data_IF_287511916193
#
_entry.id   IF_287511916193
#
_cell.length_a   1.000
_cell.length_b   1.000
_cell.length_c   1.000
_cell.angle_alpha   90.00
_cell.angle_beta   90.00
_cell.angle_gamma   90.00
#
_symmetry.space_group_name_H-M   'P 1'
#
loop_
_entity.id
_entity.type
_entity.pdbx_description
1 polymer ?
#
# COMPACT_ATOMS: atom_id res chain seq x y z
N UNK A 1 3.34 -76.50 -10.31
CA UNK A 1 4.75 -76.69 -9.32
C UNK A 1 4.75 -75.71 -8.58
N UNK A 2 3.84 -75.07 -7.35
CA UNK A 2 4.47 -75.27 -6.38
C UNK A 2 4.90 -73.64 -5.88
N UNK A 3 4.72 -72.95 -4.99
CA UNK A 3 3.69 -72.76 -3.72
C UNK A 3 4.56 -71.71 -2.87
N UNK A 4 3.91 -70.81 -2.43
CA UNK A 4 4.02 -69.99 -1.28
C UNK A 4 5.22 -68.97 -1.00
N UNK A 5 4.98 -67.56 -0.18
CA UNK A 5 4.11 -67.13 0.80
C UNK A 5 3.87 -65.95 1.01
N UNK A 6 2.82 -65.74 1.92
CA UNK A 6 2.14 -64.35 2.12
C UNK A 6 2.79 -62.94 3.04
N UNK A 7 2.87 -62.23 2.68
CA UNK A 7 2.28 -60.98 4.01
C UNK A 7 1.74 -60.05 3.08
N UNK A 8 0.60 -59.63 3.14
CA UNK A 8 -0.49 -59.02 4.38
C UNK A 8 -0.24 -58.13 5.31
N UNK A 9 0.19 -56.94 4.83
CA UNK A 9 -0.42 -55.84 5.75
C UNK A 9 -1.55 -54.83 5.48
N UNK A 10 -3.17 -55.26 6.01
CA UNK A 10 -4.20 -54.71 5.45
C UNK A 10 -3.74 -53.36 6.62
N UNK A 11 -3.34 -52.38 6.02
CA UNK A 11 -3.86 -50.71 6.79
C UNK A 11 -5.24 -50.80 6.89
N UNK A 12 -5.77 -51.48 7.96
CA UNK A 12 -7.09 -50.47 8.30
C UNK A 12 -6.80 -49.55 9.07
N UNK A 13 -7.70 -48.59 7.82
CA UNK A 13 -8.62 -46.98 8.18
C UNK A 13 -9.31 -47.10 9.62
N UNK A 14 -8.87 -47.72 10.78
CA UNK A 14 -9.69 -47.07 11.75
C UNK A 14 -9.90 -45.25 11.40
N UNK A 15 -10.96 -45.09 11.01
CA UNK A 15 -12.03 -43.80 11.24
C UNK A 15 -12.38 -43.66 12.50
N UNK A 16 -11.77 -43.48 13.44
CA UNK A 16 -12.43 -42.55 14.13
C UNK A 16 -13.08 -41.45 14.21
N UNK A 17 -14.26 -42.03 14.58
CA UNK A 17 -14.93 -40.42 13.96
C UNK A 17 -14.17 -39.85 15.17
N UNK A 18 -14.18 -38.43 15.11
CA UNK A 18 -13.85 -37.16 15.72
C UNK A 18 -15.25 -36.81 16.44
N UNK A 19 -15.15 -37.38 17.84
CA UNK A 19 -16.39 -37.14 18.48
C UNK A 19 -15.94 -35.31 18.72
N UNK A 20 -17.33 -35.10 17.72
CA UNK A 20 -17.62 -33.60 17.71
C UNK A 20 -18.09 -33.30 19.25
N UNK A 21 -17.30 -32.93 20.03
CA UNK A 21 -16.80 -32.07 21.14
C UNK A 21 -18.70 -30.96 21.25
N UNK A 22 -19.09 -30.96 22.15
CA UNK A 22 -20.32 -30.07 22.49
C UNK A 22 -19.33 -28.85 21.37
N UNK A 23 -20.50 -28.12 20.42
CA UNK A 23 -19.91 -26.53 19.83
C UNK A 23 -19.74 -25.71 21.11
N UNK A 24 -18.74 -25.59 21.37
CA UNK A 24 -18.05 -24.21 22.20
C UNK A 24 -19.03 -22.99 22.41
N UNK A 25 -19.39 -22.05 23.45
CA UNK A 25 -20.39 -20.94 23.14
C UNK A 25 -19.60 -20.25 22.31
N UNK A 26 -20.89 -19.34 21.40
CA UNK A 26 -20.48 -19.13 20.05
C UNK A 26 -20.12 -17.64 20.89
N UNK A 27 -18.32 -17.17 21.08
CA UNK A 27 -18.18 -16.09 21.58
C UNK A 27 -18.23 -15.17 20.19
N UNK A 28 -19.01 -14.29 21.32
CA UNK A 28 -19.41 -13.09 20.27
C UNK A 28 -17.86 -12.33 19.63
N UNK A 29 -17.82 -12.73 18.50
CA UNK A 29 -16.58 -12.74 17.13
C UNK A 29 -16.34 -11.41 17.37
N UNK A 30 -14.71 -10.73 17.56
CA UNK A 30 -14.52 -9.28 18.05
C UNK A 30 -14.64 -8.46 16.90
N UNK A 31 -15.43 -7.64 17.15
CA UNK A 31 -15.87 -6.49 15.99
C UNK A 31 -14.59 -5.49 15.23
N UNK A 32 -13.48 -6.76 14.00
CA UNK A 32 -12.87 -6.25 14.11
C UNK A 32 -12.64 -4.44 13.28
N UNK A 33 -13.39 -3.42 12.97
CA UNK A 33 -14.12 -2.55 12.60
C UNK A 33 -13.99 -1.74 13.38
N UNK A 34 -14.01 -2.01 14.52
CA UNK A 34 -14.18 -0.89 15.60
C UNK A 34 -13.37 -1.22 17.03
N UNK A 35 -13.18 -2.51 17.22
CA UNK A 35 -12.06 -2.74 18.59
C UNK A 35 -10.79 -2.22 17.80
N UNK A 36 -10.16 -1.60 18.95
CA UNK A 36 -8.79 -1.69 18.63
C UNK A 36 -8.02 -2.73 19.21
N UNK A 37 -6.58 -2.79 18.36
CA UNK A 37 -5.51 -3.64 18.72
C UNK A 37 -5.46 -4.85 17.19
N UNK A 38 -4.69 -5.69 17.75
CA UNK A 38 -4.38 -6.88 16.80
C UNK A 38 -5.53 -7.78 17.04
N UNK A 39 -6.24 -8.43 16.40
CA UNK A 39 -7.12 -9.64 16.54
C UNK A 39 -6.95 -10.93 15.43
N UNK A 40 -7.19 -12.09 16.18
CA UNK A 40 -7.72 -12.98 14.85
C UNK A 40 -8.67 -13.66 14.77
N UNK A 41 -9.37 -13.49 13.11
CA UNK A 41 -10.68 -13.09 13.29
C UNK A 41 -11.22 -14.19 11.97
N UNK A 42 -11.55 -15.25 11.54
CA UNK A 42 -11.96 -16.19 10.76
C UNK A 42 -10.45 -16.39 10.12
N UNK A 43 -9.46 -16.63 11.18
CA UNK A 43 -8.11 -17.60 10.27
C UNK A 43 -6.96 -16.27 9.80
N UNK A 44 -7.85 -15.42 9.43
CA UNK A 44 -6.95 -13.64 9.24
C UNK A 44 -6.72 -12.84 10.80
N UNK A 45 -5.20 -12.07 10.26
CA UNK A 45 -4.98 -11.28 11.20
C UNK A 45 -5.55 -9.99 10.83
N UNK A 46 -6.09 -9.39 11.91
CA UNK A 46 -6.66 -7.60 11.17
C UNK A 46 -6.14 -7.03 12.66
N UNK A 47 -5.64 -6.03 12.18
CA UNK A 47 -5.02 -4.34 12.86
C UNK A 47 -5.78 -3.57 12.86
N UNK A 48 -6.44 -3.00 14.08
CA UNK A 48 -7.29 -1.75 13.99
C UNK A 48 -7.07 -0.66 15.35
N UNK A 49 -6.87 1.04 14.62
CA UNK A 49 -6.54 1.59 15.39
C UNK A 49 -7.59 2.96 15.05
N UNK A 50 -8.23 3.73 16.45
CA UNK A 50 -9.77 4.01 16.20
C UNK A 50 -8.65 5.99 16.88
N UNK A 51 -9.60 6.65 16.20
CA UNK A 51 -8.26 8.62 16.10
C UNK A 51 -10.17 9.02 16.40
N UNK A 52 -10.20 10.02 17.25
CA UNK A 52 -11.21 11.06 17.09
C UNK A 52 -11.80 11.72 15.93
N UNK A 53 -12.64 11.80 14.88
CA UNK A 53 -12.73 12.01 14.09
C UNK A 53 -14.10 13.47 13.59
N UNK A 54 -13.88 14.77 13.45
CA UNK A 54 -14.81 15.80 13.54
C UNK A 54 -16.00 15.46 14.63
N UNK A 55 -16.93 15.18 14.34
CA UNK A 55 -18.20 15.17 15.65
C UNK A 55 -18.32 13.30 15.65
N UNK A 56 -17.26 12.42 15.26
CA UNK A 56 -17.64 11.19 15.53
C UNK A 56 -16.08 10.43 15.70
N UNK A 57 -15.73 9.47 16.00
CA UNK A 57 -14.13 8.49 16.02
C UNK A 57 -14.73 7.83 14.71
N UNK A 58 -13.43 7.78 13.89
CA UNK A 58 -13.16 7.14 12.85
C UNK A 58 -11.58 6.07 13.47
N UNK A 59 -12.00 4.97 12.94
CA UNK A 59 -11.44 3.57 13.27
C UNK A 59 -10.67 3.19 11.95
N UNK A 60 -9.24 2.80 11.48
CA UNK A 60 -8.88 2.21 10.35
C UNK A 60 -8.36 0.73 10.65
N UNK A 61 -9.28 0.01 10.04
CA UNK A 61 -9.25 -1.12 9.99
C UNK A 61 -8.23 -1.73 8.66
N UNK A 62 -6.82 -3.01 9.26
CA UNK A 62 -5.96 -3.51 8.20
C UNK A 62 -6.06 -5.10 8.58
N UNK A 63 -6.08 -5.39 7.92
CA UNK A 63 -5.65 -6.85 7.26
C UNK A 63 -4.23 -7.75 6.96
N UNK A 64 -3.84 -8.57 7.87
CA UNK A 64 -3.11 -9.19 7.62
C UNK A 64 -3.04 -9.39 5.86
N UNK A 65 -2.30 -9.35 4.62
CA UNK A 65 -2.73 -10.33 3.20
C UNK A 65 -1.59 -9.91 2.35
N UNK A 66 -1.77 -11.11 1.20
CA UNK A 66 -0.47 -10.91 0.57
C UNK A 66 -1.39 -10.02 -0.52
N UNK A 67 -0.69 -8.88 -0.89
CA UNK A 67 -1.35 -7.38 -2.10
C UNK A 67 -0.70 -8.32 -3.57
N UNK A 68 -0.63 -7.95 -4.25
CA UNK A 68 -0.13 -7.87 -5.58
C UNK A 68 -0.09 -6.58 -5.95
N UNK A 69 1.22 -6.35 -5.75
CA UNK A 69 1.56 -4.76 -5.57
C UNK A 69 2.02 -4.67 -7.64
N UNK A 70 2.19 -3.48 -8.02
CA UNK A 70 2.33 -3.46 -9.72
C UNK A 70 3.29 -2.35 -9.89
N UNK A 71 4.30 -2.58 -10.89
CA UNK A 71 5.21 -1.68 -11.00
C UNK A 71 4.93 -1.07 -12.46
N UNK A 72 4.66 -0.34 -13.12
CA UNK A 72 4.23 0.54 -14.63
C UNK A 72 5.86 0.17 -14.90
N UNK A 73 5.80 -1.35 -15.76
CA UNK A 73 7.41 -0.71 -16.63
C UNK A 73 6.37 -0.27 -18.05
N UNK A 74 7.14 1.04 -18.42
CA UNK A 74 6.11 1.56 -19.82
C UNK A 74 6.81 1.02 -21.01
N UNK A 75 6.23 -0.22 -21.94
CA UNK A 75 6.22 -0.28 -22.53
C UNK A 75 4.81 -1.27 -23.68
N UNK A 76 4.34 -1.35 -22.45
CA UNK A 76 2.85 -2.34 -22.86
C UNK A 76 3.06 -3.64 -23.41
N UNK A 77 3.87 -4.51 -22.93
CA UNK A 77 4.47 -5.82 -23.00
C UNK A 77 4.63 -6.67 -22.36
N UNK A 78 5.11 -6.03 -20.97
CA UNK A 78 5.35 -6.83 -19.53
C UNK A 78 4.65 -6.11 -18.46
N UNK A 79 4.23 -6.94 -17.32
CA UNK A 79 3.55 -6.65 -16.23
C UNK A 79 4.08 -7.58 -15.42
N UNK A 80 5.14 -6.80 -14.60
CA UNK A 80 5.65 -7.44 -13.37
C UNK A 80 4.71 -6.95 -12.00
N UNK A 81 4.17 -8.26 -11.40
CA UNK A 81 3.89 -8.50 -10.27
C UNK A 81 3.96 -9.15 -9.29
N UNK A 82 4.15 -8.05 -8.16
CA UNK A 82 4.43 -8.13 -7.27
C UNK A 82 3.99 -8.89 -6.11
N UNK A 83 4.23 -9.49 -5.22
CA UNK A 83 3.70 -10.09 -4.00
C UNK A 83 4.38 -9.93 -2.64
N UNK A 84 3.61 -8.73 -1.79
CA UNK A 84 4.12 -8.28 -0.98
C UNK A 84 3.19 -8.39 0.45
N UNK A 85 3.71 -9.56 0.97
CA UNK A 85 2.90 -10.23 2.63
C UNK A 85 2.83 -9.22 3.67
N UNK A 86 1.64 -8.56 4.01
CA UNK A 86 1.79 -7.50 4.95
C UNK A 86 0.32 -7.35 5.31
N UNK A 87 0.62 -6.07 6.22
CA UNK A 87 -0.55 -5.19 6.81
C UNK A 87 -1.38 -4.42 5.75
N UNK A 88 -2.39 -4.42 4.95
CA UNK A 88 -2.81 -4.37 3.44
C UNK A 88 -4.02 -3.67 4.43
N UNK A 89 -4.54 -2.50 3.85
CA UNK A 89 -5.78 -1.15 4.16
C UNK A 89 -6.45 -1.80 3.74
N UNK A 90 -8.08 -2.53 4.63
CA UNK A 90 -8.75 -2.73 4.61
C UNK A 90 -10.11 -1.95 4.37
N UNK A 91 -10.12 -1.26 5.05
CA UNK A 91 -11.87 0.24 5.14
C UNK A 91 -11.40 0.98 6.39
N UNK A 92 -12.03 1.94 6.41
CA UNK A 92 -12.17 2.96 7.25
C UNK A 92 -13.57 2.88 7.77
N UNK A 93 -13.63 3.15 9.80
CA UNK A 93 -14.92 2.72 9.96
C UNK A 93 -15.49 3.90 10.73
N UNK A 94 -16.12 4.63 10.49
CA UNK A 94 -17.00 5.58 11.52
C UNK A 94 -17.72 5.32 12.62
N UNK A 95 -17.52 5.64 13.68
CA UNK A 95 -18.57 4.66 14.66
C UNK A 95 -19.68 5.73 14.88
N UNK A 96 -20.87 4.81 15.68
CA UNK A 96 -22.04 5.41 15.54
C UNK A 96 -21.90 6.87 16.17
N UNK A 97 -22.50 7.66 14.90
CA UNK A 97 -23.16 9.03 15.08
C UNK A 97 -24.58 9.51 14.59
N UNK A 98 -24.93 10.26 15.23
CA UNK A 98 -26.56 10.32 14.29
C UNK A 98 -26.47 10.96 12.96
N UNK A 99 -27.46 10.47 11.89
CA UNK A 99 -27.95 10.61 10.97
C UNK A 99 -27.72 11.99 10.31
N UNK A 100 -28.43 13.28 11.23
CA UNK A 100 -28.42 13.95 10.95
C UNK A 100 -26.58 15.00 11.10
N UNK A 101 -25.74 14.54 11.59
CA UNK A 101 -24.55 14.54 11.68
C UNK A 101 -23.62 14.72 9.93
N UNK A 102 -24.17 13.87 9.48
CA UNK A 102 -24.18 13.40 7.93
C UNK A 102 -24.71 14.28 6.75
N UNK A 103 -25.46 14.88 7.07
CA UNK A 103 -26.41 15.61 6.12
C UNK A 103 -26.59 14.61 4.49
N UNK A 104 -25.90 15.98 3.54
CA UNK A 104 -26.03 15.07 2.33
C UNK A 104 -24.45 14.91 1.86
N UNK A 105 -23.93 14.19 2.82
CA UNK A 105 -22.32 13.21 2.65
C UNK A 105 -23.09 12.05 1.56
N UNK A 106 -22.21 11.86 0.69
CA UNK A 106 -22.36 10.71 0.13
C UNK A 106 -22.17 9.27 0.46
N UNK A 107 -21.49 9.31 1.45
CA UNK A 107 -20.75 8.15 2.54
C UNK A 107 -22.02 7.80 2.94
N UNK A 108 -23.05 8.07 3.67
CA UNK A 108 -23.97 7.99 4.51
C UNK A 108 -25.14 8.14 4.08
N UNK A 109 -25.76 8.35 2.97
CA UNK A 109 -26.73 8.50 2.10
C UNK A 109 -26.46 7.37 0.52
N UNK A 110 -27.62 6.46 0.65
CA UNK A 110 -27.57 5.29 -0.52
C UNK A 110 -27.28 6.32 -1.79
N UNK A 111 -26.87 5.56 -3.04
CA UNK A 111 -26.67 6.04 -4.42
C UNK A 111 -25.54 5.70 -4.77
N UNK A 112 -25.39 6.16 -6.08
CA UNK A 112 -23.73 6.31 -6.78
C UNK A 112 -23.27 7.50 -6.70
N UNK A 113 -22.55 7.78 -6.87
CA UNK A 113 -21.83 9.38 -7.12
C UNK A 113 -20.19 9.27 -7.76
N UNK A 114 -20.39 9.94 -8.33
CA UNK A 114 -18.52 10.16 -8.47
C UNK A 114 -17.79 11.46 -8.02
N UNK A 115 -16.98 10.72 -7.26
CA UNK A 115 -15.43 11.97 -6.64
C UNK A 115 -15.22 12.91 -7.71
N UNK A 116 -15.10 14.03 -6.54
CA UNK A 116 -13.84 15.24 -7.62
C UNK A 116 -12.71 14.61 -8.43
N UNK A 117 -12.05 13.13 -8.00
CA UNK A 117 -11.20 12.65 -9.00
C UNK A 117 -10.95 12.02 -10.07
N UNK A 118 -12.94 11.90 -10.07
CA UNK A 118 -13.36 10.85 -11.09
C UNK A 118 -13.71 9.44 -10.96
N UNK A 119 -13.08 9.08 -9.63
CA UNK A 119 -13.66 7.70 -9.35
C UNK A 119 -15.11 7.60 -8.90
N UNK A 120 -15.84 6.17 -9.71
CA UNK A 120 -16.88 5.72 -9.05
C UNK A 120 -17.01 5.44 -8.44
N UNK A 121 -17.93 5.88 -7.38
CA UNK A 121 -18.51 5.02 -6.07
C UNK A 121 -19.91 4.65 -5.87
N UNK A 122 -20.30 3.84 -4.99
CA UNK A 122 -21.80 3.93 -4.50
C UNK A 122 -21.57 3.41 -3.01
N UNK A 123 -23.02 3.92 -2.63
CA UNK A 123 -22.99 3.37 -0.89
C UNK A 123 -24.65 2.87 -1.31
N UNK A 124 -24.33 2.07 0.21
CA UNK A 124 -26.11 1.16 0.20
C UNK A 124 -25.92 1.20 1.88
N UNK A 125 -27.30 1.16 2.30
CA UNK A 125 -27.74 1.94 4.12
C UNK A 125 -28.97 0.81 3.96
N UNK A 126 -28.98 0.59 5.41
CA UNK A 126 -29.87 -0.55 6.40
C UNK A 126 -30.98 -1.20 5.47
N UNK A 127 -29.58 -2.41 4.94
CA UNK A 127 -29.89 -3.56 4.36
C UNK A 127 -29.44 -4.31 4.98
N UNK A 128 -29.69 -5.80 4.21
CA UNK A 128 -29.18 -7.05 5.00
C UNK A 128 -27.55 -6.85 5.45
N UNK A 129 -27.08 -6.80 4.15
CA UNK A 129 -25.51 -6.33 3.83
C UNK A 129 -24.27 -5.57 5.27
N UNK A 130 -25.63 -4.01 5.39
CA UNK A 130 -25.24 -3.22 6.50
C UNK A 130 -25.45 -3.32 7.78
N UNK A 131 -26.87 -4.46 7.68
CA UNK A 131 -27.30 -4.06 9.09
C UNK A 131 -28.41 -2.98 9.24
N UNK A 132 -28.82 -2.90 10.23
CA UNK A 132 -29.93 -1.59 10.14
C UNK A 132 -28.95 -0.64 10.89
N UNK A 133 -28.95 0.88 10.49
CA UNK A 133 -28.03 1.77 10.72
C UNK A 133 -26.54 1.66 10.42
N UNK A 134 -26.40 1.14 9.63
CA UNK A 134 -25.13 1.11 8.69
C UNK A 134 -25.25 1.29 7.52
N UNK A 135 -24.24 2.05 6.77
CA UNK A 135 -23.54 2.12 5.49
C UNK A 135 -22.30 1.73 5.23
N UNK A 136 -22.38 1.24 3.90
CA UNK A 136 -21.10 0.71 2.81
C UNK A 136 -21.08 1.20 2.11
N UNK A 137 -19.80 2.14 1.67
CA UNK A 137 -19.63 2.29 0.12
C UNK A 137 -18.14 1.64 -0.30
N UNK A 138 -18.28 1.42 -1.56
CA UNK A 138 -17.52 0.71 -2.25
C UNK A 138 -16.90 1.94 -3.34
N UNK A 139 -15.51 2.33 -3.65
CA UNK A 139 -15.27 2.68 -4.96
C UNK A 139 -15.09 1.53 -5.99
N UNK A 140 -15.28 2.12 -6.84
CA UNK A 140 -14.32 2.07 -8.42
C UNK A 140 -12.61 1.82 -8.33
N UNK A 141 -12.69 0.51 -8.37
CA UNK A 141 -10.77 0.45 -8.77
C UNK A 141 -10.59 -0.43 -9.45
N UNK A 142 -9.57 -0.12 -9.96
CA UNK A 142 -9.25 -1.58 -10.97
C UNK A 142 -7.90 -1.96 -10.20
N UNK A 143 -8.08 -3.34 -9.97
CA UNK A 143 -7.26 -4.27 -8.94
C UNK A 143 -6.44 -4.85 -9.92
N UNK A 144 -5.58 -5.50 -9.24
CA UNK A 144 -4.59 -6.70 -9.76
C UNK A 144 -5.15 -8.06 -9.05
N UNK A 145 -5.90 -9.07 -9.91
CA UNK A 145 -6.34 -10.38 -9.54
C UNK A 145 -5.91 -11.27 -10.65
N UNK A 146 -5.77 -12.66 -9.18
CA UNK A 146 -5.25 -13.76 -10.20
C UNK A 146 -6.80 -14.29 -11.19
N UNK A 147 -6.22 -14.33 -13.25
CA UNK A 147 -6.79 -14.49 -13.82
C UNK A 147 -7.37 -16.16 -13.27
N UNK A 148 -8.66 -16.12 -13.71
CA UNK A 148 -9.83 -17.04 -13.15
C UNK A 148 -9.56 -17.74 -14.65
N UNK A 149 -9.32 -19.30 -14.49
CA UNK A 149 -9.35 -20.16 -15.49
C UNK A 149 -7.80 -20.98 -15.79
N UNK A 150 -7.16 -20.79 -14.93
CA UNK A 150 -5.61 -21.50 -15.45
C UNK A 150 -5.17 -21.97 -14.02
N UNK A 151 -4.75 -23.37 -13.47
CA UNK A 151 -4.57 -24.12 -12.29
C UNK A 151 -2.97 -23.68 -12.40
N UNK A 152 -2.14 -22.68 -12.81
CA UNK A 152 -0.73 -22.23 -12.66
C UNK A 152 -0.92 -21.03 -11.87
N UNK A 153 -0.29 -21.44 -10.64
CA UNK A 153 -0.37 -20.56 -9.88
C UNK A 153 0.85 -19.45 -10.67
N UNK A 154 0.22 -18.26 -10.28
CA UNK A 154 1.64 -17.13 -11.12
C UNK A 154 0.56 -16.17 -12.12
N UNK A 155 -0.55 -16.59 -12.62
CA UNK A 155 -0.99 -15.51 -13.93
C UNK A 155 -1.69 -14.18 -13.29
N UNK A 156 -1.39 -13.19 -13.11
CA UNK A 156 -2.16 -11.90 -12.47
C UNK A 156 -2.55 -11.28 -14.10
N UNK A 157 -4.00 -10.37 -13.60
CA UNK A 157 -4.42 -9.70 -14.57
C UNK A 157 -5.20 -8.26 -13.88
N UNK A 158 -5.64 -7.77 -14.47
CA UNK A 158 -6.67 -6.09 -14.09
C UNK A 158 -7.73 -6.39 -14.42
N UNK A 159 -8.63 -5.89 -13.17
CA UNK A 159 -9.51 -6.08 -13.33
C UNK A 159 -10.10 -4.98 -12.40
N UNK A 160 -11.31 -4.46 -13.37
CA UNK A 160 -12.54 -3.06 -12.66
C UNK A 160 -13.08 -3.82 -11.83
N UNK A 161 -13.29 -3.44 -10.57
CA UNK A 161 -13.86 -3.85 -9.19
C UNK A 161 -14.40 -3.09 -8.52
N UNK A 162 -15.61 -3.60 -7.97
CA UNK A 162 -16.09 -2.44 -6.95
C UNK A 162 -15.32 -3.22 -5.68
N UNK A 163 -14.54 -2.36 -5.00
CA UNK A 163 -13.63 -2.41 -3.96
C UNK A 163 -14.13 -1.56 -2.55
N UNK A 164 -14.83 -2.75 -1.57
CA UNK A 164 -14.94 -1.77 -0.19
C UNK A 164 -13.49 -1.30 0.40
N UNK A 165 -14.92 -0.16 0.95
CA UNK A 165 -13.83 1.32 1.18
C UNK A 165 -14.33 1.99 2.94
N UNK A 166 -15.43 2.24 2.89
CA UNK A 166 -15.93 2.52 3.86
C UNK A 166 -16.87 1.56 4.80
N UNK A 167 -17.37 1.90 6.03
CA UNK A 167 -18.69 1.81 6.92
C UNK A 167 -19.01 2.82 7.74
N UNK A 168 -20.17 3.68 7.61
CA UNK A 168 -20.81 4.61 8.87
C UNK A 168 -21.43 3.97 9.50
N UNK A 169 -21.72 4.11 10.69
CA UNK A 169 -22.75 3.47 11.57
C UNK A 169 -23.58 4.44 12.09
N UNK A 170 -24.88 4.39 12.60
CA UNK A 170 -25.72 5.23 13.02
C UNK A 170 -26.15 5.13 14.32
N UNK A 171 -26.50 5.67 15.42
CA UNK A 171 -27.06 5.82 16.92
C UNK A 171 -28.96 5.42 16.29
N UNK A 172 -29.16 5.27 17.96
CA UNK A 172 -30.96 5.17 17.33
C UNK A 172 -31.12 6.30 17.75
N UNK A 173 -31.97 7.29 16.37
CA UNK A 173 -32.38 8.71 16.84
C UNK A 173 -33.86 7.92 18.10
N UNK A 174 -33.73 7.15 18.83
CA UNK A 174 -34.94 7.25 19.83
C UNK A 174 -33.87 7.07 21.28
N UNK A 175 -33.01 7.02 21.51
CA UNK A 175 -31.53 6.92 22.75
C UNK A 175 -31.25 7.87 22.61
N UNK A 176 -31.64 9.19 22.42
CA UNK A 176 -31.49 10.71 22.78
C UNK A 176 -32.19 11.16 23.80
N UNK A 177 -32.01 10.43 24.94
CA UNK A 177 -32.23 11.12 26.11
C UNK A 177 -31.68 12.44 25.80
N UNK A 178 -32.04 13.21 25.57
CA UNK A 178 -31.82 15.13 25.69
C UNK A 178 -31.41 15.07 27.14
N UNK A 179 -30.28 15.22 27.20
CA UNK A 179 -29.62 15.79 28.65
C UNK A 179 -29.89 16.90 28.45
N UNK A 180 -30.17 17.38 29.66
CA UNK A 180 -30.90 18.61 29.48
C UNK A 180 -29.71 19.32 30.00
N UNK A 181 -29.08 19.71 29.09
CA UNK A 181 -27.83 21.19 28.80
C UNK A 181 -29.03 22.29 28.86
N UNK A 182 -29.02 22.54 30.29
CA UNK A 182 -29.91 24.44 30.49
C UNK A 182 -29.16 25.05 29.47
N UNK A 183 -29.45 25.78 28.83
CA UNK A 183 -28.78 26.62 27.75
C UNK A 183 -28.52 27.65 28.63
N UNK A 184 -26.99 28.00 29.11
CA UNK A 184 -26.79 29.37 29.70
C UNK A 184 -26.65 30.09 28.07
N UNK A 185 -27.30 30.87 28.37
CA UNK A 185 -27.38 32.04 26.89
C UNK A 185 -25.60 32.24 26.79
N UNK A 186 -25.61 32.33 25.20
CA UNK A 186 -24.32 31.90 24.67
C UNK A 186 -24.17 33.69 24.76
N UNK A 187 -23.49 34.13 25.53
CA UNK A 187 -22.46 35.24 24.98
C UNK A 187 -21.69 34.52 24.89
N UNK A 188 -21.30 34.93 23.07
CA UNK A 188 -20.12 34.24 22.44
C UNK A 188 -18.29 34.17 23.31
N UNK A 189 -18.53 33.10 23.29
CA UNK A 189 -16.98 32.88 23.99
C UNK A 189 -16.39 32.68 22.83
N UNK A 190 -15.70 33.56 23.43
CA UNK A 190 -14.39 33.89 22.22
C UNK A 190 -13.82 32.80 21.56
N UNK A 191 -14.16 32.26 20.05
CA UNK A 191 -13.65 31.53 19.01
C UNK A 191 -12.39 30.68 20.00
N UNK A 192 -11.96 29.90 19.94
CA UNK A 192 -10.56 29.44 20.79
C UNK A 192 -9.63 30.00 20.13
N UNK A 193 -8.82 30.41 20.51
CA UNK A 193 -7.79 31.45 20.18
C UNK A 193 -6.21 30.42 20.54
N UNK A 194 -6.17 29.08 20.69
CA UNK A 194 -5.41 28.03 20.81
C UNK A 194 -5.17 28.48 19.13
N UNK A 195 -3.23 28.82 19.10
CA UNK A 195 -2.96 28.23 17.65
C UNK A 195 -3.09 27.13 17.08
N UNK A 196 -4.13 27.05 15.75
CA UNK A 196 -4.28 25.78 15.01
C UNK A 196 -2.56 25.20 14.48
N UNK A 197 -2.33 24.41 15.42
CA UNK A 197 -0.85 23.82 14.52
C UNK A 197 -0.97 23.34 13.15
N UNK A 198 -1.18 23.85 12.16
CA UNK A 198 -1.57 23.95 10.66
C UNK A 198 0.39 23.67 10.23
N UNK A 199 0.02 22.46 9.74
CA UNK A 199 0.95 22.26 8.70
C UNK A 199 1.25 23.05 7.89
N UNK A 200 2.89 23.53 6.81
CA UNK A 200 3.26 23.94 6.07
C UNK A 200 3.75 22.91 5.08
N UNK A 201 3.97 23.21 3.60
CA UNK A 201 4.80 22.61 3.05
C UNK A 201 5.56 23.40 2.37
N UNK A 202 6.38 23.40 1.46
CA UNK A 202 7.35 23.89 1.27
C UNK A 202 6.56 24.05 -0.24
N UNK A 203 6.30 23.55 -1.08
CA UNK A 203 5.68 23.11 -2.31
C UNK A 203 4.18 23.07 -2.21
N UNK A 204 3.41 23.90 -3.10
CA UNK A 204 1.72 24.38 -3.20
C UNK A 204 1.39 22.80 -3.49
N UNK A 205 2.21 22.06 -4.83
CA UNK A 205 1.32 21.34 -5.17
C UNK A 205 1.25 19.22 -4.49
N UNK A 206 2.64 19.86 -3.17
CA UNK A 206 2.69 18.85 -2.13
C UNK A 206 1.38 19.61 -0.98
N UNK A 207 1.05 20.58 -0.58
CA UNK A 207 0.09 20.47 -0.07
C UNK A 207 -1.14 20.47 -0.60
N UNK A 208 -1.57 20.67 -1.63
CA UNK A 208 -2.58 20.32 -2.56
C UNK A 208 -2.67 18.89 -2.59
N UNK A 209 -2.11 18.01 -2.76
CA UNK A 209 -1.75 16.71 -2.65
C UNK A 209 -2.27 16.21 -1.32
N UNK A 210 -2.17 16.60 -0.20
CA UNK A 210 -2.42 16.47 1.13
C UNK A 210 -3.34 16.77 1.82
N UNK A 211 -3.95 18.32 1.22
CA UNK A 211 -5.51 18.47 1.30
C UNK A 211 -6.25 17.29 0.52
N UNK A 212 -5.97 17.09 -0.45
CA UNK A 212 -6.73 16.32 -1.37
C UNK A 212 -7.26 14.72 -0.49
N UNK A 213 -6.08 14.48 -0.12
CA UNK A 213 -6.26 13.00 0.71
C UNK A 213 -6.66 12.98 2.19
N UNK A 214 -6.18 14.08 2.84
CA UNK A 214 -6.97 14.26 3.93
C UNK A 214 -8.21 14.89 4.11
N UNK A 215 -8.84 15.77 3.19
CA UNK A 215 -10.25 16.02 2.91
C UNK A 215 -10.45 17.23 3.99
N UNK A 216 -9.48 17.97 3.93
CA UNK A 216 -9.70 19.07 5.32
C UNK A 216 -8.81 20.22 4.01
N UNK A 217 -9.62 21.72 4.09
CA UNK A 217 -9.19 22.36 4.22
C UNK A 217 -7.96 23.27 4.46
N UNK A 218 -7.78 22.76 5.70
CA UNK A 218 -6.95 23.13 6.92
C UNK A 218 -6.05 21.32 7.32
N UNK A 219 -4.40 21.53 7.08
CA UNK A 219 -3.82 20.57 7.07
C UNK A 219 -3.36 20.52 8.24
N UNK A 220 -4.09 19.53 9.59
CA UNK A 220 -3.39 19.72 10.69
C UNK A 220 -2.29 18.63 11.34
N UNK A 221 -1.64 19.10 12.11
CA UNK A 221 -0.05 18.39 12.32
C UNK A 221 -0.24 16.69 12.77
N UNK A 222 -1.47 16.55 13.32
CA UNK A 222 -2.14 15.47 14.10
C UNK A 222 -2.21 14.25 12.87
N UNK A 223 -2.97 15.25 11.65
CA UNK A 223 -3.42 14.32 10.59
C UNK A 223 -2.08 14.14 9.54
N UNK A 224 -1.58 14.97 9.33
CA UNK A 224 -0.28 14.85 8.78
C UNK A 224 0.72 13.34 9.42
N UNK A 225 0.84 13.76 10.73
CA UNK A 225 1.85 12.91 11.66
C UNK A 225 1.12 11.12 10.94
N UNK A 226 -0.69 10.97 11.04
CA UNK A 226 -0.72 9.70 11.04
C UNK A 226 -1.14 9.39 9.49
N UNK A 227 -0.51 10.10 8.68
CA UNK A 227 -0.64 9.85 7.15
C UNK A 227 0.32 8.51 6.91
N UNK A 228 -0.18 7.31 6.35
CA UNK A 228 0.49 6.39 6.51
C UNK A 228 1.01 6.23 4.44
N UNK A 229 0.29 6.66 3.58
CA UNK A 229 0.41 6.55 2.65
C UNK A 229 0.18 7.82 2.26
N UNK A 230 0.93 8.59 0.92
CA UNK A 230 0.91 9.67 0.04
C UNK A 230 1.25 9.59 -1.39
N UNK A 231 0.43 9.93 -2.20
CA UNK A 231 0.43 9.76 -3.38
C UNK A 231 -0.23 11.19 -4.62
N UNK A 232 1.48 11.76 -5.00
CA UNK A 232 1.38 12.77 -5.15
C UNK A 232 1.73 12.74 -6.77
N UNK A 233 1.17 11.90 -7.44
CA UNK A 233 1.54 11.80 -9.18
C UNK A 233 1.11 13.11 -9.69
N UNK A 234 1.60 12.60 -11.18
CA UNK A 234 1.43 13.54 -12.38
C UNK A 234 0.08 13.22 -12.99
N UNK A 235 -0.45 11.98 -12.71
CA UNK A 235 -1.50 11.64 -13.10
C UNK A 235 -2.79 12.14 -12.43
N UNK A 236 -2.83 12.40 -10.79
CA UNK A 236 -3.56 12.72 -10.38
C UNK A 236 -3.75 14.65 -9.93
N UNK A 237 -2.43 15.08 -11.01
CA UNK A 237 -2.71 16.38 -10.99
C UNK A 237 -1.47 17.00 -10.40
N UNK A 238 -1.08 16.30 -9.61
CA UNK A 238 -0.07 16.67 -8.61
C UNK A 238 1.32 16.80 -9.41
N UNK A 239 2.85 17.65 -8.93
CA UNK A 239 3.56 17.80 -9.63
C UNK A 239 4.77 18.60 -8.31
N UNK A 240 4.94 17.85 -7.27
CA UNK A 240 6.09 18.25 -6.27
C UNK A 240 6.87 18.97 -6.73
N UNK A 241 7.74 19.58 -6.64
CA UNK A 241 9.15 20.04 -6.73
C UNK A 241 9.94 20.10 -5.52
N UNK A 242 9.27 19.67 -4.22
CA UNK A 242 10.29 20.57 -2.95
C UNK A 242 9.45 19.85 -1.63
N UNK A 243 9.94 18.73 -0.74
CA UNK A 243 9.26 17.96 -0.14
C UNK A 243 9.38 18.76 1.38
N UNK A 244 10.06 19.81 1.37
CA UNK A 244 9.73 20.13 2.93
C UNK A 244 8.69 20.71 3.30
N UNK A 245 8.69 20.17 4.91
CA UNK A 245 7.11 19.67 5.09
C UNK A 245 7.03 18.25 5.51
N UNK A 246 7.76 17.60 4.44
CA UNK A 246 6.70 16.37 4.60
C UNK A 246 7.67 15.12 6.13
N UNK A 247 8.53 15.39 6.48
CA UNK A 247 8.98 15.32 7.90
C UNK A 247 8.11 15.26 9.11
N UNK A 248 6.97 15.82 9.03
CA UNK A 248 6.19 15.62 9.56
C UNK A 248 5.29 14.71 9.88
N UNK A 249 5.33 13.60 8.90
CA UNK A 249 4.33 12.69 8.52
C UNK A 249 5.17 11.20 8.73
N UNK A 250 5.18 10.95 10.36
CA UNK A 250 6.17 10.30 11.25
C UNK A 250 5.57 8.86 10.74
N UNK A 251 4.51 8.73 10.18
CA UNK A 251 3.43 7.41 10.02
C UNK A 251 3.79 6.83 8.74
N UNK A 252 4.74 7.85 7.54
CA UNK A 252 4.21 7.73 6.47
C UNK A 252 5.94 6.17 6.07
N UNK A 253 4.86 5.45 5.46
CA UNK A 253 4.67 4.16 4.93
C UNK A 253 5.65 3.46 3.43
N UNK A 254 4.45 4.77 2.82
CA UNK A 254 4.76 4.43 1.53
C UNK A 254 4.20 5.80 0.72
N UNK A 255 5.46 6.23 0.00
CA UNK A 255 5.23 7.99 -0.77
C UNK A 255 5.65 7.49 -2.12
N UNK A 256 4.34 7.93 -3.00
CA UNK A 256 4.47 8.04 -4.45
C UNK A 256 4.28 9.43 -4.90
N UNK A 257 5.61 10.05 -6.10
CA UNK A 257 5.69 11.62 -6.60
C UNK A 257 5.82 10.77 -8.40
N UNK A 258 4.93 9.77 -8.90
CA UNK A 258 5.87 9.45 -9.99
C UNK A 258 5.43 10.27 -11.19
N UNK A 259 5.90 10.34 -12.29
CA UNK A 259 4.91 10.90 -13.27
C UNK A 259 5.94 11.12 -14.99
N UNK A 260 5.20 10.73 -15.85
CA UNK A 260 5.67 11.46 -17.34
C UNK A 260 5.60 12.43 -17.94
N UNK A 261 4.95 13.31 -16.77
CA UNK A 261 4.85 14.65 -17.32
C UNK A 261 5.54 16.05 -16.13
N UNK A 262 6.55 15.02 -15.93
CA UNK A 262 7.37 15.23 -14.25
C UNK A 262 8.20 16.62 -15.44
N UNK A 263 8.34 18.13 -14.92
CA UNK A 263 8.68 19.47 -15.30
C UNK A 263 9.17 20.33 -14.32
N UNK A 264 9.35 19.38 -12.83
CA UNK A 264 10.03 20.35 -12.48
C UNK A 264 11.53 20.40 -12.10
N UNK A 265 12.15 21.22 -11.16
CA UNK A 265 13.45 20.62 -10.86
C UNK A 265 13.56 19.39 -9.93
N UNK A 266 14.89 18.79 -10.20
CA UNK A 266 15.59 17.96 -9.52
C UNK A 266 15.02 17.93 -7.93
N UNK A 267 14.10 16.79 -7.59
CA UNK A 267 13.61 16.76 -6.52
C UNK A 267 15.13 16.77 -5.19
N UNK A 268 14.94 16.86 -4.01
CA UNK A 268 15.74 16.44 -2.90
C UNK A 268 14.90 15.28 -2.28
N UNK A 269 15.88 14.69 -1.52
CA UNK A 269 15.57 13.22 -0.52
C UNK A 269 15.73 13.71 0.99
N UNK A 270 16.21 14.76 1.37
CA UNK A 270 16.80 15.09 2.38
C UNK A 270 15.84 15.08 3.63
N UNK A 271 14.47 15.68 3.32
CA UNK A 271 13.13 15.67 4.06
C UNK A 271 12.87 14.43 4.16
N UNK A 272 12.95 13.06 3.48
CA UNK A 272 12.55 12.04 4.07
C UNK A 272 13.72 10.95 5.09
N UNK A 273 14.72 11.47 5.23
CA UNK A 273 15.53 10.89 6.00
C UNK A 273 15.31 11.04 7.50
N UNK A 274 14.26 12.10 7.89
CA UNK A 274 13.80 11.48 9.39
C UNK A 274 12.69 10.22 9.42
N UNK A 275 12.28 9.74 8.16
CA UNK A 275 10.79 8.78 8.25
C UNK A 275 10.82 7.49 8.37
N UNK A 276 11.26 7.12 9.33
CA UNK A 276 12.23 5.84 9.88
C UNK A 276 11.34 4.85 9.38
N UNK A 277 9.59 4.80 8.87
CA UNK A 277 8.51 4.37 8.77
C UNK A 277 8.39 3.65 7.38
N UNK A 278 9.16 4.44 6.42
CA UNK A 278 9.22 4.50 4.83
C UNK A 278 9.56 3.63 4.50
N UNK A 279 9.21 2.55 3.89
CA UNK A 279 8.97 1.06 3.33
C UNK A 279 9.15 1.16 1.92
N UNK A 280 8.23 1.84 1.45
CA UNK A 280 7.89 2.37 -0.22
C UNK A 280 8.03 3.33 -0.63
N UNK A 281 9.42 3.62 -1.74
CA UNK A 281 9.45 4.96 -2.15
C UNK A 281 9.75 5.05 -4.18
N UNK A 282 8.28 5.49 -4.66
CA UNK A 282 8.62 5.77 -5.80
C UNK A 282 8.16 6.49 -6.42
N UNK A 283 9.30 7.17 -7.19
CA UNK A 283 9.80 8.36 -7.50
C UNK A 283 10.39 8.26 -9.14
N UNK A 284 9.66 6.94 -10.05
CA UNK A 284 9.40 7.33 -11.14
C UNK A 284 8.98 7.96 -12.49
N UNK A 285 9.75 8.64 -13.19
CA UNK A 285 9.70 9.63 -14.33
C UNK A 285 10.20 11.02 -13.29
N UNK A 286 11.13 11.04 -11.97
CA UNK A 286 11.34 12.27 -11.02
C UNK A 286 12.88 12.13 -11.89
N UNK A 287 13.41 13.45 -12.14
CA UNK A 287 14.51 13.98 -11.57
C UNK A 287 15.05 14.11 -10.15
N UNK A 288 16.61 13.44 -10.01
CA UNK A 288 16.41 13.38 -8.63
C UNK A 288 18.18 14.45 -8.29
N UNK A 289 18.40 14.99 -7.31
CA UNK A 289 19.36 16.09 -6.87
C UNK A 289 20.61 15.61 -6.61
N UNK A 290 20.46 14.78 -5.65
CA UNK A 290 21.59 14.07 -4.48
C UNK A 290 20.75 12.51 -4.39
N UNK A 291 21.37 11.75 -4.57
CA UNK A 291 21.24 10.36 -4.57
C UNK A 291 22.10 9.35 -2.91
N UNK A 292 22.72 10.35 -2.40
CA UNK A 292 23.26 10.37 -1.22
C UNK A 292 22.59 9.84 -0.19
N UNK A 293 21.14 10.84 -0.39
CA UNK A 293 20.28 10.85 1.00
C UNK A 293 19.40 9.17 1.30
N UNK A 294 19.55 8.53 0.16
CA UNK A 294 18.67 7.07 -0.12
C UNK A 294 19.54 5.93 0.82
N UNK A 295 20.62 6.91 1.27
CA UNK A 295 21.64 5.52 2.27
C UNK A 295 20.63 5.61 3.84
N UNK A 296 20.08 7.03 4.34
CA UNK A 296 19.46 6.89 5.28
C UNK A 296 17.98 6.40 5.43
N UNK A 297 17.55 6.01 4.28
CA UNK A 297 16.38 5.50 4.42
C UNK A 297 16.38 3.56 4.07
N UNK A 298 16.82 3.22 5.53
CA UNK A 298 17.14 1.84 5.55
C UNK A 298 16.09 0.74 5.94
N UNK A 299 14.98 1.51 6.09
CA UNK A 299 13.58 1.04 6.09
C UNK A 299 12.65 0.46 4.70
N UNK A 300 13.83 1.13 3.51
CA UNK A 300 12.57 0.67 2.45
C UNK A 300 13.13 -0.84 1.95
N UNK A 301 11.98 -1.54 1.47
CA UNK A 301 11.63 -2.42 0.82
C UNK A 301 11.46 -2.50 -1.05
N UNK A 302 10.73 -1.22 -0.89
CA UNK A 302 10.61 -0.86 -2.29
C UNK A 302 10.94 0.16 -2.49
N UNK A 303 11.98 0.71 -3.89
CA UNK A 303 12.52 1.83 -4.36
C UNK A 303 12.62 1.51 -5.98
N UNK A 304 11.77 2.39 -6.48
CA UNK A 304 11.48 2.65 -7.72
C UNK A 304 12.48 3.90 -7.88
N UNK A 305 13.57 4.17 -9.01
CA UNK A 305 13.60 5.59 -9.63
C UNK A 305 13.93 5.60 -10.79
N UNK A 306 14.59 6.67 -11.80
CA UNK A 306 14.21 6.53 -13.31
C UNK A 306 13.08 5.99 -13.81
N UNK A 307 13.81 6.29 -15.19
CA UNK A 307 12.79 6.66 -16.17
C UNK A 307 13.50 7.13 -17.64
N UNK A 308 12.63 6.49 -18.40
CA UNK A 308 12.83 7.46 -20.04
C UNK A 308 13.30 8.72 -20.04
N UNK A 309 12.35 9.64 -19.25
CA UNK A 309 12.32 10.65 -19.61
C UNK A 309 13.18 11.41 -18.16
N UNK A 310 12.99 11.15 -17.64
CA UNK A 310 13.90 11.51 -15.82
C UNK A 310 15.62 10.50 -15.95
N UNK A 311 15.81 10.30 -16.46
CA UNK A 311 17.10 9.20 -16.15
C UNK A 311 17.81 10.14 -14.82
N UNK A 312 18.52 9.03 -14.18
CA UNK A 312 18.97 9.00 -12.46
C UNK A 312 20.28 9.18 -13.29
N UNK A 313 20.76 10.08 -13.46
CA UNK A 313 22.66 10.45 -13.60
C UNK A 313 23.24 10.44 -12.22
N UNK A 314 24.08 9.51 -12.09
CA UNK A 314 25.43 9.27 -11.47
C UNK A 314 25.33 8.20 -9.92
N UNK A 315 23.89 7.19 -10.09
CA UNK A 315 24.08 6.43 -9.27
C UNK A 315 25.28 5.70 -8.97
N UNK A 316 25.76 5.69 -7.61
CA UNK A 316 26.66 4.86 -7.26
C UNK A 316 25.94 3.62 -6.26
N UNK A 317 27.23 2.37 -6.33
CA UNK A 317 26.92 1.18 -5.45
C UNK A 317 26.55 2.10 -3.61
N UNK A 318 27.68 2.78 -3.37
CA UNK A 318 27.00 3.49 -2.16
C UNK A 318 26.32 3.91 -1.92
N UNK A 319 24.97 4.65 -3.02
CA UNK A 319 23.97 5.18 -2.79
C UNK A 319 22.67 4.35 -2.27
N UNK A 320 23.12 3.06 -2.39
CA UNK A 320 22.27 1.66 -2.22
C UNK A 320 22.22 0.57 -1.30
N UNK A 321 24.05 0.27 -1.29
CA UNK A 321 24.14 -0.25 0.05
C UNK A 321 23.88 -1.00 1.49
N UNK A 322 23.24 0.63 1.64
CA UNK A 322 22.93 0.69 3.62
C UNK A 322 20.94 0.11 3.12
N UNK A 323 20.77 -0.22 1.74
CA UNK A 323 18.96 -0.61 1.74
C UNK A 323 18.97 -1.97 2.09
N UNK A 324 19.19 -2.73 3.00
CA UNK A 324 19.40 -4.42 3.52
C UNK A 324 18.23 -4.87 3.50
N UNK A 325 17.08 -4.11 3.84
CA UNK A 325 15.72 -4.67 3.55
C UNK A 325 15.32 -4.75 2.31
N UNK A 326 16.08 -3.93 1.20
CA UNK A 326 15.34 -4.14 -0.22
C UNK A 326 14.85 -5.25 -0.62
N UNK A 327 13.79 -5.34 -1.08
CA UNK A 327 13.26 -6.67 -2.04
C UNK A 327 12.97 -6.27 -3.66
N UNK A 328 12.72 -5.05 -3.52
CA UNK A 328 12.19 -4.90 -4.94
C UNK A 328 12.89 -3.40 -5.23
N UNK A 329 13.84 -3.41 -6.21
CA UNK A 329 14.47 -2.50 -6.67
C UNK A 329 14.28 -2.48 -8.14
N UNK A 330 14.14 -1.15 -8.78
CA UNK A 330 13.77 -0.70 -10.28
C UNK A 330 14.57 0.89 -10.23
N UNK A 331 15.22 0.64 -11.29
CA UNK A 331 16.52 1.64 -11.38
C UNK A 331 16.86 2.14 -12.93
N UNK A 332 15.76 2.08 -13.51
CA UNK A 332 16.30 2.47 -14.86
C UNK A 332 16.85 3.83 -15.76
N UNK A 333 17.27 3.48 -16.40
CA UNK A 333 17.70 4.61 -16.98
C UNK A 333 18.90 5.38 -16.45
N UNK A 334 19.44 5.01 -15.58
CA UNK A 334 20.51 5.52 -14.12
C UNK A 334 21.90 5.51 -14.58
N UNK A 335 22.47 5.26 -15.58
CA UNK A 335 23.79 4.77 -16.53
C UNK A 335 24.65 4.64 -15.03
N UNK A 336 24.17 2.98 -14.92
CA UNK A 336 24.56 2.46 -14.30
C UNK A 336 25.52 0.95 -15.32
N UNK A 337 27.30 0.94 -15.03
CA UNK A 337 28.09 0.36 -15.84
C UNK A 337 28.02 -1.31 -15.27
N UNK A 338 28.04 -1.47 -13.88
CA UNK A 338 27.43 -3.06 -13.45
C UNK A 338 26.72 -2.60 -12.02
N UNK A 339 27.08 -4.20 -11.41
CA UNK A 339 25.87 -4.73 -10.36
C UNK A 339 25.99 -5.33 -9.54
N UNK A 340 27.57 -4.77 -9.13
CA UNK A 340 28.21 -5.90 -8.17
C UNK A 340 27.60 -5.77 -6.71
N UNK A 341 26.61 -4.35 -6.40
CA UNK A 341 26.19 -3.78 -5.45
C UNK A 341 25.32 -4.59 -5.16
N UNK A 342 24.81 -5.36 -6.01
CA UNK A 342 23.30 -6.41 -5.34
C UNK A 342 23.35 -7.50 -4.66
N UNK A 343 25.07 -8.12 -4.74
CA UNK A 343 25.56 -8.80 -3.74
C UNK A 343 25.22 -8.52 -2.23
N UNK A 344 25.07 -7.36 -1.78
CA UNK A 344 24.96 -6.83 -0.58
C UNK A 344 23.43 -6.33 -0.03
N UNK A 345 22.81 -7.10 -0.66
CA UNK A 345 21.16 -6.69 -0.88
C UNK A 345 20.50 -8.39 -0.96
N UNK A 346 20.60 -9.31 0.20
CA UNK A 346 20.34 -10.56 -0.19
C UNK A 346 18.74 -11.23 -0.30
N UNK A 347 18.11 -9.80 0.46
CA UNK A 347 16.65 -9.99 0.02
C UNK A 347 15.69 -9.66 -1.50
N UNK A 348 16.75 -9.28 -2.41
CA UNK A 348 16.50 -8.53 -3.22
C UNK A 348 15.34 -10.31 -4.18
N UNK A 349 14.00 -9.80 -4.66
CA UNK A 349 13.39 -11.04 -5.38
C UNK A 349 13.04 -10.41 -6.70
N UNK A 350 13.00 -8.76 -6.99
CA UNK A 350 12.45 -8.72 -8.30
C UNK A 350 13.31 -7.50 -8.52
N UNK A 351 13.87 -7.06 -9.60
CA UNK A 351 15.26 -6.18 -10.21
C UNK A 351 14.48 -5.40 -11.45
N UNK A 352 14.52 -4.23 -11.86
CA UNK A 352 14.59 -4.04 -13.24
C UNK A 352 15.63 -3.23 -13.45
N UNK A 353 16.92 -3.09 -14.20
CA UNK A 353 17.65 -1.91 -14.38
C UNK A 353 17.62 -2.04 -15.81
N UNK A 354 16.75 -1.69 -16.83
CA UNK A 354 16.24 -1.30 -18.12
C UNK A 354 16.95 -0.18 -18.80
N UNK A 355 17.61 -0.42 -19.65
CA UNK A 355 18.32 0.90 -20.23
C UNK A 355 19.34 1.77 -19.27
N UNK A 356 20.61 0.60 -18.89
CA UNK A 356 21.93 1.17 -18.10
C UNK A 356 22.90 0.19 -19.25
N UNK A 357 23.55 0.32 -18.88
CA UNK A 357 25.31 0.07 -19.48
C UNK A 357 25.77 -1.63 -18.92
N UNK A 358 24.93 -2.37 -18.07
CA UNK A 358 25.24 -3.22 -17.56
C UNK A 358 25.95 -4.24 -18.33
N UNK A 359 27.20 -5.14 -18.23
CA UNK A 359 27.44 -5.92 -19.03
C UNK A 359 28.13 -7.45 -18.73
N UNK A 360 27.84 -7.65 -17.42
CA UNK A 360 28.26 -8.36 -16.47
C UNK A 360 26.72 -8.74 -15.48
N UNK A 361 26.48 -10.05 -15.64
CA UNK A 361 25.35 -10.56 -15.20
C UNK A 361 25.66 -11.45 -13.96
N UNK A 362 26.81 -11.59 -13.66
CA UNK A 362 27.36 -12.99 -12.83
C UNK A 362 26.96 -12.18 -11.16
N UNK A 363 27.09 -10.91 -10.48
CA UNK A 363 26.37 -10.56 -9.25
C UNK A 363 25.18 -10.96 -9.18
N UNK A 364 23.98 -11.44 -10.06
CA UNK A 364 22.70 -11.79 -10.25
C UNK A 364 22.72 -13.01 -9.21
N UNK A 365 23.60 -14.21 -9.96
CA UNK A 365 24.01 -15.20 -10.03
C UNK A 365 24.11 -16.07 -7.83
N UNK A 366 23.89 -14.82 -7.59
CA UNK A 366 24.11 -14.90 -5.69
C UNK A 366 23.18 -15.00 -5.05
N UNK A 367 22.34 -14.14 -5.53
CA UNK A 367 21.04 -13.86 -5.12
C UNK A 367 19.84 -14.98 -5.08
N UNK A 368 19.71 -15.50 -3.89
CA UNK A 368 18.78 -16.72 -3.65
C UNK A 368 17.46 -16.23 -3.78
N UNK A 369 17.25 -14.83 -3.25
CA UNK A 369 15.36 -15.22 -3.51
C UNK A 369 15.17 -14.12 -5.29
N UNK A 370 15.99 -13.76 -5.89
CA UNK A 370 15.85 -13.05 -6.79
C UNK A 370 14.70 -14.41 -8.04
N UNK A 371 13.67 -13.94 -8.18
CA UNK A 371 12.70 -14.50 -8.85
C UNK A 371 12.58 -13.52 -10.44
N UNK A 372 12.64 -12.18 -9.99
CA UNK A 372 12.38 -11.69 -11.65
C UNK A 372 13.54 -10.34 -11.85
N UNK A 373 14.22 -10.54 -13.09
CA UNK A 373 15.31 -9.86 -13.40
C UNK A 373 15.42 -9.15 -14.66
N UNK A 374 14.90 -8.01 -14.81
CA UNK A 374 14.83 -7.37 -16.65
C UNK A 374 16.29 -6.20 -16.53
N UNK A 375 16.74 -6.49 -17.33
CA UNK A 375 18.17 -5.89 -18.36
C UNK A 375 18.08 -5.68 -19.60
N UNK A 376 16.87 -5.44 -19.70
CA UNK A 376 16.58 -4.79 -20.88
C UNK A 376 17.43 -3.79 -21.57
N UNK A 377 17.95 -3.40 -22.96
CA UNK A 377 18.43 -1.99 -23.73
C UNK A 377 20.00 -2.03 -22.64
N UNK A 378 20.25 -3.40 -22.27
CA UNK A 378 21.28 -3.46 -21.32
C UNK A 378 22.52 -4.31 -22.34
N UNK A 379 23.73 -3.73 -22.65
CA UNK A 379 24.91 -4.79 -23.38
C UNK A 379 25.19 -5.65 -23.04
N UNK A 380 24.57 -6.55 -22.54
CA UNK A 380 24.80 -7.82 -21.99
C UNK A 380 25.18 -9.03 -22.73
N UNK A 381 26.09 -9.61 -23.20
CA UNK A 381 26.47 -10.60 -24.30
C UNK A 381 26.68 -12.22 -23.81
N UNK A 382 26.98 -12.35 -22.23
CA UNK A 382 26.85 -13.97 -22.05
C UNK A 382 26.32 -13.81 -20.85
N UNK A 383 25.31 -14.90 -21.12
CA UNK A 383 24.17 -14.88 -19.91
C UNK A 383 24.50 -16.48 -19.19
N UNK A 384 25.40 -17.17 -19.60
CA UNK A 384 25.73 -17.96 -19.25
C UNK A 384 25.92 -18.03 -17.45
N UNK A 385 26.55 -16.96 -16.87
CA UNK A 385 26.35 -17.16 -15.43
C UNK A 385 24.75 -17.34 -14.25
N UNK A 386 24.03 -16.90 -15.09
CA UNK A 386 22.58 -17.40 -15.02
C UNK A 386 21.79 -18.58 -15.18
N UNK A 387 22.32 -19.41 -16.10
CA UNK A 387 21.80 -20.54 -16.81
C UNK A 387 20.55 -21.69 -15.55
N UNK A 388 21.86 -21.70 -14.00
CA UNK A 388 20.96 -22.08 -13.23
C UNK A 388 19.88 -21.68 -12.55
N UNK A 389 20.09 -20.80 -12.11
CA UNK A 389 18.89 -19.83 -11.97
C UNK A 389 17.47 -19.61 -13.07
N UNK A 390 17.85 -19.55 -13.96
CA UNK A 390 16.33 -19.92 -15.19
C UNK A 390 16.06 -21.14 -15.02
N UNK A 391 17.12 -22.33 -14.87
CA UNK A 391 16.62 -23.56 -14.41
C UNK A 391 15.67 -23.58 -13.55
N UNK A 392 16.10 -22.50 -12.15
CA UNK A 392 15.38 -22.82 -10.89
C UNK A 392 14.17 -21.76 -10.87
N UNK A 393 13.99 -21.53 -12.37
CA UNK A 393 12.65 -20.54 -12.16
C UNK A 393 12.88 -19.19 -12.37
N UNK A 394 14.00 -18.51 -12.64
CA UNK A 394 14.31 -17.21 -12.45
C UNK A 394 12.99 -15.92 -13.67
N UNK A 395 12.56 -15.46 -13.63
CA UNK A 395 12.20 -15.28 -14.78
C UNK A 395 13.38 -13.87 -15.04
N UNK A 396 13.69 -13.90 -16.59
CA UNK A 396 14.56 -12.82 -17.24
C UNK A 396 14.25 -12.20 -18.39
N UNK A 397 14.06 -11.01 -18.54
CA UNK A 397 13.78 -9.70 -19.76
C UNK A 397 15.09 -9.46 -20.05
N UNK A 398 15.89 -9.93 -21.38
CA UNK A 398 16.69 -9.10 -22.34
C UNK A 398 16.58 -8.19 -22.69
#
# INVERSE_FOLDING_TARGET
MSSWFKLLLAAVLVVVPALLGPAGPAHAEVDVYTTEGIHVVNGREWRTACEPYSRTTRCRTEIKATVITYAHLDDGAKRTFTRTTGWAFNNLTYLPASRKLWGSNPLANPGNWTAPDGREWWTECDNERTGRRGCRSYAMATVVTQTAGERAAGVYGWQDQWVFNNIVRFTDDRTVAEVPIGIPTVTASPEPTQPVDEVTFADRSLTNCVRAQTGHDRILRSEVEGLVTLKCTTANGYTVQDLGGIEVARDLAELDIQGRRYTAGALSLDPLTSLSKLTSLNLYQVPLADLSDLNALRGLEHLLIGGPDAPVTGLKASDVTDLDRLETFMAMNAGLTGASFVTELPLLVAINLDDNEITDVSPFAALENLTFLSLKNNPVTDWSPLDQKVADGLEIVR
#
